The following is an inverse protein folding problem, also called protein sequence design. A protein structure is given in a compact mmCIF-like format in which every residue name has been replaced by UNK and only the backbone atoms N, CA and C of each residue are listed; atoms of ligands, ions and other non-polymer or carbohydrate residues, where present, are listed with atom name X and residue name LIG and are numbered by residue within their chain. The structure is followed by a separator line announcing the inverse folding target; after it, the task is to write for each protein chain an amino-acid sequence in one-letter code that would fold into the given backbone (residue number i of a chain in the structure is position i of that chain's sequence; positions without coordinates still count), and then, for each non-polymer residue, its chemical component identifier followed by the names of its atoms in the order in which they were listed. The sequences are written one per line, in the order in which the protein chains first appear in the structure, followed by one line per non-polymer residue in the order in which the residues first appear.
data_IF_025650085063
#
_entry.id   IF_025650085063
#
_cell.length_a   1.000
_cell.length_b   1.000
_cell.length_c   1.000
_cell.angle_alpha   90.00
_cell.angle_beta   90.00
_cell.angle_gamma   90.00
#
_symmetry.space_group_name_H-M   'P 1'
#
loop_
_entity.id
_entity.type
_entity.pdbx_description
1 polymer ?
#
# COMPACT_ATOMS: atom_id res chain seq x y z
N UNK A 1 -4.81 -43.78 6.83
CA UNK A 1 -4.74 -43.09 5.48
C UNK A 1 -3.25 -42.56 5.89
N UNK A 2 -2.20 -42.29 4.99
CA UNK A 2 -0.93 -41.58 5.32
C UNK A 2 -1.33 -40.25 5.18
N UNK A 3 -0.91 -39.36 5.16
CA UNK A 3 -0.69 -37.72 5.08
C UNK A 3 0.56 -37.96 4.38
N UNK A 4 0.23 -36.78 3.03
CA UNK A 4 1.57 -36.38 2.67
C UNK A 4 2.07 -35.04 3.09
N UNK A 5 3.31 -35.32 3.27
CA UNK A 5 4.59 -34.51 3.82
C UNK A 5 5.04 -33.10 2.57
N UNK A 6 5.20 -32.27 3.08
CA UNK A 6 5.57 -30.89 2.43
C UNK A 6 7.34 -31.52 2.05
N UNK A 7 7.31 -31.58 0.66
CA UNK A 7 8.80 -32.20 -0.06
C UNK A 7 10.08 -31.05 0.56
N UNK A 8 9.34 -29.49 0.16
CA UNK A 8 10.16 -28.21 -0.17
C UNK A 8 9.22 -26.71 -0.06
N UNK A 9 10.39 -25.76 0.22
CA UNK A 9 9.89 -24.87 0.39
C UNK A 9 8.77 -23.87 -0.91
N UNK A 10 8.52 -24.20 -2.31
CA UNK A 10 7.51 -24.32 -2.84
C UNK A 10 6.36 -24.95 -2.71
N UNK A 11 6.24 -26.11 -2.87
CA UNK A 11 5.20 -26.87 -1.93
C UNK A 11 4.55 -26.08 -0.88
N UNK A 12 5.38 -26.08 -0.18
CA UNK A 12 4.79 -25.54 1.34
C UNK A 12 4.26 -23.90 1.33
N UNK A 13 4.73 -22.89 0.13
CA UNK A 13 4.69 -21.88 0.02
C UNK A 13 2.77 -22.24 -0.96
N UNK A 14 2.81 -23.24 -1.83
CA UNK A 14 1.40 -23.19 -2.33
C UNK A 14 0.57 -23.31 -1.53
N UNK A 15 1.00 -24.25 -0.82
CA UNK A 15 0.02 -24.72 0.20
C UNK A 15 -0.69 -24.01 1.48
N UNK A 16 0.53 -23.14 1.79
CA UNK A 16 0.00 -22.03 2.54
C UNK A 16 -0.79 -20.98 2.16
N UNK A 17 -0.69 -20.57 1.24
CA UNK A 17 -1.21 -19.57 -0.51
C UNK A 17 -2.80 -20.03 -0.52
N UNK A 18 -3.28 -21.47 -0.66
CA UNK A 18 -4.11 -22.31 -0.42
C UNK A 18 -4.97 -22.54 0.50
N UNK A 19 -4.59 -21.99 2.03
CA UNK A 19 -4.90 -22.14 2.81
C UNK A 19 -5.40 -20.55 3.18
N UNK A 20 -4.71 -19.72 3.04
CA UNK A 20 -5.05 -18.19 3.09
C UNK A 20 -6.13 -17.82 2.30
N UNK A 21 -6.08 -18.71 1.01
CA UNK A 21 -7.21 -17.75 0.24
C UNK A 21 -8.38 -18.82 0.05
N UNK A 22 -8.50 -19.73 0.87
CA UNK A 22 -9.69 -20.37 1.52
C UNK A 22 -10.12 -20.08 2.91
N UNK A 23 -9.63 -19.37 3.12
CA UNK A 23 -9.98 -18.95 4.49
C UNK A 23 -10.11 -20.01 6.00
N UNK A 24 -9.72 -20.73 5.65
CA UNK A 24 -9.88 -22.38 6.64
C UNK A 24 -9.00 -22.06 7.75
N UNK A 25 -9.40 -22.87 8.88
CA UNK A 25 -7.94 -23.37 9.56
C UNK A 25 -7.15 -23.95 8.94
N UNK A 26 -5.57 -23.68 9.04
CA UNK A 26 -4.78 -24.32 8.73
C UNK A 26 -4.39 -26.19 8.91
N UNK A 27 -4.81 -26.62 9.73
CA UNK A 27 -5.66 -27.69 10.19
C UNK A 27 -6.22 -28.80 9.64
N UNK A 28 -7.70 -28.01 9.21
CA UNK A 28 -8.73 -28.40 9.06
C UNK A 28 -8.42 -28.53 7.78
N UNK A 29 -7.54 -27.24 6.72
CA UNK A 29 -7.34 -27.32 5.21
C UNK A 29 -6.54 -28.65 5.09
N UNK A 30 -5.57 -29.00 5.77
CA UNK A 30 -4.23 -29.94 5.61
C UNK A 30 -4.99 -31.18 5.85
N UNK A 31 -5.83 -31.54 6.33
CA UNK A 31 -6.53 -32.61 6.88
C UNK A 31 -7.57 -32.99 5.64
N UNK A 32 -8.48 -31.81 4.99
CA UNK A 32 -8.98 -32.36 3.66
C UNK A 32 -8.27 -32.32 2.88
N UNK A 33 -7.03 -31.90 2.26
CA UNK A 33 -6.33 -31.81 1.27
C UNK A 33 -5.09 -33.41 1.39
N UNK A 34 -5.43 -34.00 2.55
CA UNK A 34 -4.56 -35.04 2.67
C UNK A 34 -3.02 -34.64 2.95
N UNK A 35 -2.58 -33.82 3.33
CA UNK A 35 -1.57 -32.90 3.93
C UNK A 35 -1.11 -33.04 5.47
N UNK A 36 -0.11 -33.44 5.64
CA UNK A 36 0.39 -33.62 7.11
C UNK A 36 0.32 -32.04 7.62
N UNK A 37 -0.53 -31.95 9.09
CA UNK A 37 -0.43 -30.38 9.34
C UNK A 37 0.56 -29.70 10.23
N UNK A 38 1.06 -31.35 10.60
CA UNK A 38 2.61 -31.07 11.45
C UNK A 38 4.13 -30.56 10.26
N UNK A 39 3.70 -31.07 9.66
CA UNK A 39 5.00 -31.10 8.44
C UNK A 39 4.64 -29.35 7.76
N UNK A 40 3.23 -29.10 7.37
CA UNK A 40 2.44 -27.70 6.59
C UNK A 40 3.28 -27.06 8.16
N UNK A 41 2.91 -26.77 9.48
CA UNK A 41 3.61 -26.01 10.05
C UNK A 41 4.75 -25.47 10.67
N UNK A 42 5.51 -26.83 10.45
CA UNK A 42 7.16 -26.40 10.63
C UNK A 42 7.80 -25.83 9.46
N UNK A 43 7.12 -26.11 8.26
CA UNK A 43 7.63 -25.51 7.21
C UNK A 43 7.21 -23.61 7.13
N UNK A 44 6.07 -23.44 8.05
CA UNK A 44 5.33 -22.31 8.02
C UNK A 44 6.52 -21.30 8.80
N UNK A 45 6.69 -22.32 10.08
CA UNK A 45 8.02 -21.90 11.09
C UNK A 45 9.51 -21.34 9.90
N UNK A 46 9.56 -21.93 9.29
CA UNK A 46 11.28 -22.43 8.48
C UNK A 46 11.02 -21.39 7.86
N UNK A 47 9.98 -20.88 7.03
CA UNK A 47 9.66 -20.06 6.20
C UNK A 47 9.75 -18.99 6.35
N UNK A 48 9.08 -18.61 8.02
CA UNK A 48 9.07 -17.29 8.49
C UNK A 48 10.44 -17.08 8.75
N UNK A 49 10.99 -17.91 9.19
CA UNK A 49 12.47 -17.45 9.61
C UNK A 49 13.78 -17.34 8.54
N UNK A 50 13.31 -17.44 7.46
CA UNK A 50 14.06 -17.14 6.14
C UNK A 50 13.53 -16.06 5.68
N UNK A 51 12.12 -15.43 6.24
CA UNK A 51 12.08 -14.08 6.07
C UNK A 51 12.70 -13.39 5.82
N UNK A 52 13.09 -12.14 5.07
CA UNK A 52 13.93 -10.68 5.43
C UNK A 52 13.25 -10.41 7.19
N UNK A 53 13.73 -10.45 7.79
CA UNK A 53 13.21 -9.32 8.99
C UNK A 53 13.13 -7.64 8.51
N UNK A 54 12.44 -7.12 9.56
CA UNK A 54 11.57 -5.81 8.99
C UNK A 54 13.24 -5.13 9.23
N UNK A 55 12.90 -4.44 7.89
CA UNK A 55 13.86 -3.63 7.23
C UNK A 55 13.82 -2.17 7.70
N UNK A 56 14.53 -1.42 8.31
CA UNK A 56 14.72 -0.34 9.10
C UNK A 56 14.94 0.74 7.78
N UNK A 57 13.78 1.70 7.44
CA UNK A 57 14.22 3.06 6.29
C UNK A 57 13.90 4.49 7.35
N UNK A 58 15.07 4.65 6.59
CA UNK A 58 15.38 6.29 6.98
C UNK A 58 14.24 7.28 5.76
N UNK A 59 13.49 7.74 7.07
CA UNK A 59 12.68 8.75 5.99
C UNK A 59 12.93 10.44 6.18
N UNK A 60 13.72 10.56 4.83
CA UNK A 60 14.48 11.59 4.84
C UNK A 60 13.55 12.51 4.55
N UNK A 61 13.10 13.99 5.06
CA UNK A 61 12.23 14.54 5.06
C UNK A 61 12.32 15.21 3.94
N UNK A 62 11.06 15.61 2.86
CA UNK A 62 11.44 16.29 1.45
C UNK A 62 11.02 17.59 2.13
N UNK A 63 11.48 18.65 1.85
CA UNK A 63 11.26 19.91 1.92
C UNK A 63 10.38 20.55 0.59
N UNK A 64 8.77 20.13 0.59
CA UNK A 64 7.98 20.60 -0.18
C UNK A 64 8.10 22.53 -0.09
N UNK A 65 8.57 23.05 -1.30
CA UNK A 65 8.49 24.59 -1.28
C UNK A 65 6.92 24.67 -1.43
N UNK A 66 6.27 25.24 -0.24
CA UNK A 66 4.57 25.72 -0.50
C UNK A 66 5.12 27.24 -1.03
N UNK A 67 4.35 27.07 -1.97
CA UNK A 67 4.68 29.01 -2.85
C UNK A 67 3.67 29.50 -1.54
N UNK A 68 4.41 30.74 -0.72
CA UNK A 68 3.96 31.91 -0.24
C UNK A 68 2.73 32.46 -1.00
N UNK A 69 1.56 32.39 -1.04
CA UNK A 69 0.30 32.80 -1.66
C UNK A 69 0.50 34.51 -0.97
N UNK A 70 0.42 35.37 -2.50
CA UNK A 70 1.54 36.94 -1.59
C UNK A 70 -0.35 37.19 -1.68
N UNK A 71 -1.33 37.04 -2.47
CA UNK A 71 -2.25 37.96 -2.76
C UNK A 71 -3.53 36.46 -2.92
N UNK A 72 -4.38 36.65 -1.86
CA UNK A 72 -5.78 35.68 -2.31
C UNK A 72 -6.97 36.74 -3.02
N UNK A 73 -7.68 35.89 -3.61
CA UNK A 73 -8.81 36.56 -4.26
C UNK A 73 -9.74 35.90 -3.96
N UNK A 74 -10.60 36.44 -3.75
CA UNK A 74 -12.29 36.26 -2.78
C UNK A 74 -13.14 36.75 -3.68
N UNK A 75 -14.11 35.50 -4.34
CA UNK A 75 -15.05 36.12 -5.08
C UNK A 75 -16.59 35.01 -4.52
N UNK A 76 -17.51 35.78 -3.78
CA UNK A 76 -18.54 35.06 -3.40
C UNK A 76 -18.07 33.86 -2.39
N UNK A 77 -18.41 32.51 -2.44
CA UNK A 77 -17.94 31.25 -1.71
C UNK A 77 -16.41 30.59 -2.40
N UNK A 78 -16.02 31.31 -3.34
CA UNK A 78 -14.86 31.01 -3.80
C UNK A 78 -13.37 31.49 -3.38
N UNK A 79 -12.17 31.13 -3.37
CA UNK A 79 -11.20 32.01 -3.22
C UNK A 79 -9.88 31.43 -3.99
N UNK A 80 -9.07 32.31 -4.82
CA UNK A 80 -8.13 31.76 -5.43
C UNK A 80 -6.90 32.50 -4.83
N UNK A 81 -6.05 31.40 -4.45
CA UNK A 81 -4.24 31.84 -3.70
C UNK A 81 -3.87 32.31 -4.98
N UNK A 82 -3.04 33.14 -4.83
CA UNK A 82 -2.19 33.61 -6.09
C UNK A 82 -0.52 33.86 -5.60
N UNK A 83 0.31 32.46 -6.01
CA UNK A 83 2.00 33.17 -5.31
C UNK A 83 2.29 33.79 -6.14
N UNK A 84 3.75 34.19 -5.73
CA UNK A 84 4.49 35.29 -6.52
C UNK A 84 4.90 34.48 -7.08
N UNK A 85 5.37 35.15 -8.51
CA UNK A 85 5.29 34.86 -9.94
C UNK A 85 4.60 34.56 -10.68
N UNK A 86 3.24 34.39 -10.68
CA UNK A 86 2.13 33.95 -11.03
C UNK A 86 2.56 34.52 -12.88
N UNK A 87 2.25 33.86 -13.64
CA UNK A 87 2.08 34.57 -14.99
C UNK A 87 1.20 35.79 -14.87
N UNK A 88 1.15 36.73 -15.50
CA UNK A 88 0.46 37.99 -15.82
C UNK A 88 -0.64 37.87 -16.59
N UNK A 89 -0.82 37.13 -17.78
CA UNK A 89 -1.41 36.30 -18.54
C UNK A 89 -3.01 35.51 -18.28
N UNK A 90 -2.11 34.95 -16.97
CA UNK A 90 -2.66 33.66 -16.28
C UNK A 90 -3.78 34.29 -15.44
N UNK A 91 -3.02 35.53 -14.72
CA UNK A 91 -4.03 36.61 -13.69
C UNK A 91 -5.18 36.85 -14.26
N UNK A 92 -4.34 37.53 -15.77
CA UNK A 92 -5.42 38.20 -16.27
C UNK A 92 -7.01 37.68 -17.04
N UNK A 93 -6.88 36.44 -17.45
CA UNK A 93 -7.46 35.42 -17.53
C UNK A 93 -8.93 35.47 -16.36
N UNK A 94 -8.28 34.55 -15.14
CA UNK A 94 -8.86 34.31 -13.82
C UNK A 94 -9.82 35.77 -13.51
N UNK A 95 -9.13 37.28 -13.51
CA UNK A 95 -9.88 38.37 -13.74
C UNK A 95 -10.65 38.25 -14.78
N UNK A 96 -10.66 38.33 -15.71
CA UNK A 96 -11.92 38.71 -16.60
C UNK A 96 -12.93 37.50 -16.42
N UNK A 97 -12.88 36.65 -16.06
CA UNK A 97 -13.84 35.35 -15.70
C UNK A 97 -14.48 35.95 -14.42
N UNK A 98 -14.03 36.52 -13.62
CA UNK A 98 -14.20 36.48 -12.06
C UNK A 98 -15.08 38.25 -12.40
N UNK A 99 -14.68 38.91 -13.21
CA UNK A 99 -15.72 40.17 -13.80
C UNK A 99 -17.04 39.99 -14.51
N UNK A 100 -17.19 38.39 -14.55
CA UNK A 100 -17.78 38.23 -15.69
C UNK A 100 -19.27 37.46 -14.77
N UNK A 101 -18.95 37.26 -13.48
CA UNK A 101 -19.50 36.65 -12.46
C UNK A 101 -20.37 37.89 -11.88
#
# INVERSE_FOLDING_TARGET
MELRRIRDAEDARRCLAAVRDSGEDRAAWARRNGVDPRSLNAWRINLDRSAPGPRLLELVPRRVEVPQSVLVIRCGPFAVDVPNGVDESVLAKVLAVLAAC
#
